data_IF_395099913253
#
_entry.id   IF_395099913253
#
_cell.length_a   1.000
_cell.length_b   1.000
_cell.length_c   1.000
_cell.angle_alpha   90.00
_cell.angle_beta   90.00
_cell.angle_gamma   90.00
#
_symmetry.space_group_name_H-M   'P 1'
#
loop_
_entity.id
_entity.type
_entity.pdbx_description
1 polymer ?
#
# COMPACT_ATOMS: atom_id res chain seq x y z
N UNK A 1 11.06 7.85 -9.55
CA UNK A 1 10.54 7.25 -8.46
C UNK A 1 10.36 5.90 -8.81
N UNK A 2 11.18 4.92 -8.61
CA UNK A 2 11.03 2.90 -8.96
C UNK A 2 9.88 2.90 -8.49
N UNK A 3 8.89 2.46 -9.21
CA UNK A 3 7.40 1.84 -8.78
C UNK A 3 7.38 0.60 -8.53
N UNK A 4 8.72 0.13 -8.78
CA UNK A 4 9.01 -0.97 -7.85
C UNK A 4 9.09 -1.02 -6.16
N UNK A 5 9.68 -0.11 -5.53
CA UNK A 5 9.90 0.24 -3.97
C UNK A 5 8.27 0.33 -3.73
N UNK A 6 7.55 1.41 -4.09
CA UNK A 6 6.43 1.58 -3.67
C UNK A 6 5.87 0.57 -4.17
N UNK A 7 5.48 -0.86 -4.51
CA UNK A 7 4.92 -1.89 -4.70
C UNK A 7 5.49 -2.61 -3.83
N UNK A 8 6.29 -2.78 -2.99
CA UNK A 8 6.90 -3.99 -2.07
C UNK A 8 6.08 -2.92 -0.80
N UNK A 9 6.36 -1.64 -0.71
CA UNK A 9 6.03 -1.45 0.47
C UNK A 9 4.34 -1.74 0.32
N UNK A 10 3.33 -1.58 -0.51
CA UNK A 10 2.41 -1.48 -0.71
C UNK A 10 1.73 -3.33 0.06
N UNK A 11 2.70 -4.03 -0.93
CA UNK A 11 2.82 -5.75 -0.33
C UNK A 11 2.78 -5.59 1.27
N UNK A 12 4.24 -5.12 1.62
CA UNK A 12 4.43 -4.85 3.10
C UNK A 12 3.06 -4.53 3.83
N UNK A 13 2.64 -3.99 3.26
CA UNK A 13 1.54 -2.98 3.78
C UNK A 13 0.09 -4.09 3.90
N UNK A 14 0.00 -4.91 2.75
CA UNK A 14 -1.03 -5.46 2.68
C UNK A 14 -1.20 -6.83 3.35
N UNK A 15 0.56 -7.41 4.06
CA UNK A 15 0.55 -8.84 4.91
C UNK A 15 0.02 -8.14 5.75
N UNK A 16 0.49 -7.40 6.46
CA UNK A 16 -0.28 -6.85 7.73
C UNK A 16 -1.66 -6.21 8.02
N UNK A 17 -2.40 -5.66 7.06
CA UNK A 17 -3.56 -4.97 6.83
C UNK A 17 -4.70 -6.43 7.12
N UNK A 18 -4.38 -7.61 6.14
CA UNK A 18 -5.13 -8.39 5.84
C UNK A 18 -5.50 -8.87 7.20
N UNK A 19 -4.67 -9.61 7.80
CA UNK A 19 -5.32 -10.35 8.98
C UNK A 19 -5.65 -9.53 9.83
N UNK A 20 -5.90 -7.47 9.69
CA UNK A 20 -6.49 -6.91 10.79
C UNK A 20 -7.95 -6.59 10.29
N UNK A 21 -8.33 -6.68 9.13
CA UNK A 21 -9.48 -6.38 8.30
C UNK A 21 -10.59 -7.59 9.11
N UNK A 22 -10.06 -9.22 9.11
CA UNK A 22 -10.52 -10.29 9.40
C UNK A 22 -10.90 -10.05 10.88
N UNK A 23 -9.89 -9.55 11.90
CA UNK A 23 -10.21 -8.75 13.15
C UNK A 23 -11.44 -8.05 13.08
N UNK A 24 -11.34 -6.64 12.60
CA UNK A 24 -12.53 -6.05 12.61
C UNK A 24 -13.63 -6.28 11.92
N UNK A 25 -13.50 -7.50 11.25
CA UNK A 25 -15.09 -7.67 10.52
C UNK A 25 -15.83 -8.88 11.93
N UNK A 26 -14.58 -9.79 12.50
CA UNK A 26 -15.02 -10.60 13.68
C UNK A 26 -15.79 -9.49 14.65
N UNK A 27 -15.23 -8.43 14.63
CA UNK A 27 -15.67 -7.24 15.65
C UNK A 27 -17.27 -6.51 15.77
N UNK A 28 -17.00 -5.84 14.11
CA UNK A 28 -17.79 -4.77 13.68
C UNK A 28 -19.27 -5.64 12.51
N UNK A 29 -18.61 -6.45 12.33
CA UNK A 29 -19.69 -7.06 11.55
C UNK A 29 -19.89 -8.42 11.30
N UNK A 30 -20.33 -9.80 12.67
CA UNK A 30 -19.82 -10.70 12.71
C UNK A 30 -20.77 -11.55 11.73
N UNK A 31 -22.06 -10.92 12.00
CA UNK A 31 -22.75 -11.90 10.84
C UNK A 31 -22.65 -11.63 9.17
N UNK A 32 -21.77 -10.63 8.93
CA UNK A 32 -21.60 -10.74 7.45
C UNK A 32 -20.49 -11.65 7.04
N UNK A 33 -21.17 -13.00 5.48
CA UNK A 33 -20.75 -13.67 5.09
C UNK A 33 -19.19 -13.69 4.69
N UNK A 34 -19.68 -12.53 3.93
CA UNK A 34 -18.48 -12.17 2.89
C UNK A 34 -17.34 -11.39 3.63
N UNK A 35 -15.81 -11.40 2.87
CA UNK A 35 -15.13 -10.65 3.50
C UNK A 35 -15.50 -9.05 3.01
N UNK A 36 -15.04 -8.38 4.63
CA UNK A 36 -15.40 -7.12 4.47
C UNK A 36 -14.53 -5.99 3.24
N UNK A 37 -13.35 -6.22 2.54
CA UNK A 37 -13.01 -5.58 1.55
C UNK A 37 -12.40 -6.94 0.58
N UNK A 38 -12.32 -7.04 -0.33
CA UNK A 38 -11.81 -7.87 -1.47
C UNK A 38 -9.90 -7.59 -1.18
N UNK A 39 -9.05 -8.54 -1.18
CA UNK A 39 -7.88 -9.00 -0.80
C UNK A 39 -7.08 -7.85 -1.55
N UNK A 40 -7.48 -8.09 -3.17
CA UNK A 40 -6.99 -7.23 -4.05
C UNK A 40 -7.20 -6.04 -4.02
N UNK A 41 -8.31 -5.44 -3.23
CA UNK A 41 -8.38 -4.00 -2.90
C UNK A 41 -7.36 -3.51 -1.89
N UNK A 42 -6.98 -3.95 -1.36
CA UNK A 42 -6.06 -3.64 -0.47
C UNK A 42 -4.91 -3.10 -1.02
N UNK A 43 -4.38 -4.14 -2.14
CA UNK A 43 -3.32 -3.62 -2.91
C UNK A 43 -3.21 -2.69 -3.98
N UNK A 44 -4.77 -2.75 -4.57
CA UNK A 44 -5.14 -1.69 -5.80
C UNK A 44 -5.28 -0.46 -5.50
N UNK A 45 -5.88 -0.19 -4.19
CA UNK A 45 -6.39 1.11 -3.74
C UNK A 45 -5.30 1.77 -3.69
N UNK A 46 -3.97 1.70 -2.82
CA UNK A 46 -3.07 2.38 -2.43
C UNK A 46 -2.27 2.48 -4.24
N UNK A 47 -1.94 1.89 -4.90
CA UNK A 47 -1.44 1.62 -6.41
C UNK A 47 -2.61 2.37 -7.53
N UNK A 48 -3.91 2.31 -7.35
CA UNK A 48 -4.92 3.58 -7.94
C UNK A 48 -4.04 5.04 -7.46
N UNK A 49 -4.63 5.18 -5.97
CA UNK A 49 -4.02 6.36 -5.30
C UNK A 49 -2.53 7.59 -5.98
N UNK A 50 -1.74 6.28 -6.14
CA UNK A 50 -0.35 6.74 -6.52
C UNK A 50 -0.50 6.88 -8.46
N UNK A 51 -0.70 6.37 -8.70
CA UNK A 51 -1.27 6.40 -10.20
C UNK A 51 -1.76 7.87 -10.53
N UNK A 52 -2.82 7.81 -9.62
CA UNK A 52 -3.42 9.14 -10.22
C UNK A 52 -2.93 10.35 -9.64
N UNK A 53 -1.94 10.58 -8.61
CA UNK A 53 -1.06 11.74 -8.51
C UNK A 53 -0.16 11.80 -9.56
N UNK A 54 0.34 10.59 -10.04
CA UNK A 54 1.44 11.01 -10.97
C UNK A 54 1.22 11.53 -11.98
N UNK A 55 0.06 10.82 -12.35
CA UNK A 55 -1.17 11.37 -14.06
C UNK A 55 -1.30 12.44 -13.89
N UNK A 56 -1.77 12.89 -12.61
CA UNK A 56 -2.29 14.17 -12.46
C UNK A 56 -1.14 15.50 -12.20
N UNK A 57 0.37 14.55 -11.78
CA UNK A 57 1.78 15.77 -12.31
C UNK A 57 2.12 16.00 -13.42
N UNK A 58 1.90 15.13 -14.59
CA UNK A 58 1.89 15.29 -15.97
C UNK A 58 1.39 16.17 -16.45
N UNK A 59 0.53 16.98 -15.97
CA UNK A 59 -0.37 17.97 -16.64
C UNK A 59 0.68 19.00 -16.62
N UNK A 60 0.90 19.64 -18.05
CA UNK A 60 1.42 20.88 -17.90
C UNK A 60 0.61 22.56 -17.38
N UNK A 61 1.64 22.93 -16.56
CA UNK A 61 1.53 24.03 -16.05
C UNK A 61 1.53 24.92 -17.04
N UNK A 62 0.24 26.10 -16.57
CA UNK A 62 0.31 27.38 -17.68
C UNK A 62 2.11 28.13 -17.59
N UNK A 63 1.93 28.45 -19.34
CA UNK A 63 2.96 29.21 -19.05
C UNK A 63 3.67 29.96 -18.68
N UNK A 64 3.28 31.10 -17.75
CA UNK A 64 3.82 31.84 -17.58
C UNK A 64 4.84 31.37 -15.88
N UNK A 65 4.60 30.21 -15.56
CA UNK A 65 5.75 29.06 -14.64
C UNK A 65 7.36 29.29 -15.31
N UNK A 66 7.24 29.29 -16.27
CA UNK A 66 8.58 28.64 -16.92
C UNK A 66 10.03 29.55 -16.76
N UNK A 67 9.68 31.01 -16.69
CA UNK A 67 10.55 31.35 -16.25
C UNK A 67 11.64 31.90 -15.13
N UNK A 68 11.14 31.14 -14.09
CA UNK A 68 11.91 31.06 -12.68
C UNK A 68 11.74 29.19 -12.12
N UNK A 69 13.18 28.66 -12.77
CA UNK A 69 12.68 27.14 -12.41
C UNK A 69 13.37 26.94 -11.08
N UNK A 70 13.86 28.25 -10.23
CA UNK A 70 13.98 28.12 -8.79
C UNK A 70 13.00 28.16 -7.85
N UNK A 71 11.50 29.12 -8.17
CA UNK A 71 10.62 29.05 -7.09
C UNK A 71 9.70 28.02 -7.75
N UNK A 72 10.05 26.91 -8.80
CA UNK A 72 9.41 25.54 -8.35
C UNK A 72 9.96 24.58 -7.30
N UNK A 73 11.10 25.08 -7.16
CA UNK A 73 11.62 24.18 -5.69
C UNK A 73 11.22 24.57 -4.49
N UNK A 74 10.65 25.64 -4.17
CA UNK A 74 10.49 26.12 -3.55
C UNK A 74 9.23 26.27 -2.74
N UNK A 75 8.03 25.88 -3.79
CA UNK A 75 6.80 25.68 -3.39
C UNK A 75 5.66 23.58 -3.52
N UNK A 76 6.40 23.61 -2.68
CA UNK A 76 5.53 21.94 -2.79
C UNK A 76 4.63 21.97 -2.95
N UNK A 77 3.53 23.17 -2.87
CA UNK A 77 1.87 23.79 -3.38
C UNK A 77 1.37 24.17 -4.78
N UNK A 78 2.63 23.47 -5.34
CA UNK A 78 2.01 23.87 -6.84
C UNK A 78 1.13 22.46 -7.15
N UNK A 79 1.06 21.95 -6.89
CA UNK A 79 -0.18 20.89 -7.16
C UNK A 79 -1.47 22.01 -6.61
N UNK A 80 -1.79 22.67 -7.81
CA UNK A 80 -3.01 23.14 -7.57
C UNK A 80 -4.19 22.72 -7.56
N UNK A 81 -4.93 23.58 -6.42
CA UNK A 81 -6.21 23.02 -6.01
C UNK A 81 -7.15 22.32 -7.13
N UNK A 82 -7.08 22.73 -8.05
CA UNK A 82 -7.77 22.06 -9.09
C UNK A 82 -7.62 20.26 -9.09
N UNK A 83 -5.91 19.99 -8.94
CA UNK A 83 -5.47 18.90 -9.02
C UNK A 83 -5.57 18.16 -8.04
N UNK A 84 -5.88 18.68 -6.78
CA UNK A 84 -6.40 18.14 -5.48
C UNK A 84 -7.73 17.59 -5.44
N UNK A 85 -8.66 18.81 -5.90
CA UNK A 85 -10.22 18.23 -6.53
C UNK A 85 -10.12 16.90 -7.50
N UNK A 86 -9.21 17.27 -8.55
CA UNK A 86 -9.34 15.93 -9.40
C UNK A 86 -9.43 14.70 -8.93
N UNK A 87 -7.91 14.69 -7.65
CA UNK A 87 -7.58 13.25 -7.45
C UNK A 87 -8.55 13.09 -6.31
N UNK A 88 -9.04 13.92 -5.50
CA UNK A 88 -9.76 13.83 -4.52
C UNK A 88 -11.35 13.17 -5.28
N UNK A 89 -11.76 13.57 -6.41
CA UNK A 89 -13.35 13.21 -6.73
C UNK A 89 -13.02 11.92 -7.59
N UNK A 90 -11.80 11.61 -8.17
CA UNK A 90 -11.31 10.05 -8.84
C UNK A 90 -11.17 9.10 -7.80
N UNK A 91 -10.93 9.71 -6.18
CA UNK A 91 -10.72 8.87 -5.44
C UNK A 91 -12.16 8.64 -4.81
N UNK A 92 -12.94 9.71 -4.50
CA UNK A 92 -14.39 9.20 -4.37
C UNK A 92 -15.34 8.58 -5.54
N UNK A 93 -15.05 8.66 -6.39
CA UNK A 93 -15.50 7.65 -8.06
C UNK A 93 -15.12 5.80 -7.70
N UNK A 94 -14.09 5.80 -7.30
CA UNK A 94 -12.94 4.70 -6.70
C UNK A 94 -14.45 4.30 -6.16
N UNK A 95 -13.97 5.10 -4.74
CA UNK A 95 -14.60 4.24 -3.35
C UNK A 95 -16.30 3.91 -3.83
N UNK A 96 -16.45 4.69 -4.40
CA UNK A 96 -18.31 4.72 -4.66
C UNK A 96 -18.14 3.25 -6.04
N UNK A 97 -17.66 3.21 -6.86
CA UNK A 97 -17.57 1.98 -7.86
C UNK A 97 -17.23 1.05 -7.40
N UNK A 98 -16.49 0.60 -6.48
CA UNK A 98 -16.14 -0.17 -5.36
C UNK A 98 -16.99 -0.89 -4.56
N UNK A 99 -17.78 0.10 -4.09
CA UNK A 99 -18.74 -0.56 -3.38
C UNK A 99 -20.28 -0.70 -3.97
N UNK A 100 -20.28 -0.23 -5.40
CA UNK A 100 -21.02 -0.93 -6.11
C UNK A 100 -20.99 -2.75 -6.43
N UNK A 101 -19.82 -2.48 -6.66
CA UNK A 101 -18.74 -3.89 -7.01
C UNK A 101 -19.05 -4.86 -6.42
N UNK A 102 -18.56 -4.86 -5.12
CA UNK A 102 -18.69 -5.47 -3.76
C UNK A 102 -20.19 -6.46 -3.28
N UNK A 103 -20.75 -5.17 -3.21
CA UNK A 103 -22.41 -4.92 -2.93
C UNK A 103 -23.18 -5.47 -3.37
N UNK A 104 -23.33 -4.79 -4.69
CA UNK A 104 -24.77 -4.48 -5.55
C UNK A 104 -24.41 -5.45 -6.44
N UNK A 105 -23.06 -5.24 -7.40
CA UNK A 105 -23.53 -6.09 -8.70
C UNK A 105 -24.26 -7.04 -9.12
N UNK A 106 -24.50 -7.84 -8.23
CA UNK A 106 -25.53 -9.15 -7.99
C UNK A 106 -26.92 -8.56 -8.27
N UNK A 107 -27.30 -7.45 -7.80
CA UNK A 107 -29.07 -7.10 -7.35
C UNK A 107 -29.05 -6.20 -8.71
N UNK A 108 -28.22 -5.04 -8.47
CA UNK A 108 -28.34 -3.67 -9.31
C UNK A 108 -27.68 -3.35 -10.55
N UNK A 109 -27.98 -3.33 -11.71
CA UNK A 109 -26.92 -3.01 -12.42
C UNK A 109 -26.50 -1.07 -12.11
N UNK A 110 -24.90 -0.82 -12.62
CA UNK A 110 -24.68 0.62 -12.63
C UNK A 110 -25.24 1.65 -12.36
N UNK A 111 -25.90 1.88 -13.79
CA UNK A 111 -27.13 2.96 -14.26
C UNK A 111 -28.82 2.99 -13.20
N UNK A 112 -28.61 1.98 -12.69
CA UNK A 112 -30.09 1.67 -11.39
C UNK A 112 -29.74 3.29 -10.16
N UNK A 113 -29.91 3.68 -9.91
CA UNK A 113 -30.02 5.15 -8.98
C UNK A 113 -30.33 4.19 -7.83
N UNK A 114 -31.16 3.25 -7.53
CA UNK A 114 -31.71 2.59 -6.21
C UNK A 114 -30.31 1.94 -5.22
N UNK A 115 -29.41 1.51 -6.28
CA UNK A 115 -28.66 0.79 -5.45
C UNK A 115 -27.48 2.15 -4.97
N UNK A 116 -27.20 3.54 -5.32
CA UNK A 116 -26.74 4.26 -4.87
C UNK A 116 -27.71 5.25 -3.40
N UNK A 117 -29.01 5.08 -3.72
CA UNK A 117 -30.04 5.68 -2.77
C UNK A 117 -29.76 4.45 -1.51
N UNK A 118 -29.65 3.07 -2.17
CA UNK A 118 -29.04 2.10 -0.62
C UNK A 118 -28.20 2.27 0.15
N UNK A 119 -27.31 2.34 -0.52
CA UNK A 119 -26.13 2.66 -0.34
C UNK A 119 -25.70 3.75 0.89
N UNK A 120 -26.17 4.88 0.34
CA UNK A 120 -26.20 6.08 0.99
C UNK A 120 -26.99 6.19 1.95
N UNK A 121 -27.95 5.52 2.30
CA UNK A 121 -29.20 5.16 3.53
C UNK A 121 -27.89 4.33 4.53
N UNK A 122 -27.90 3.52 3.96
CA UNK A 122 -26.90 2.43 4.55
C UNK A 122 -25.40 3.34 5.29
N UNK A 123 -25.23 4.21 4.77
CA UNK A 123 -24.21 5.10 5.25
C UNK A 123 -24.23 5.99 6.78
N UNK A 124 -26.05 5.96 6.28
CA UNK A 124 -26.21 7.01 7.34
C UNK A 124 -27.44 7.04 8.15
N UNK A 125 -27.98 5.35 8.06
CA UNK A 125 -28.92 4.95 9.24
C UNK A 125 -28.60 3.53 9.13
N UNK A 126 -28.26 2.93 10.32
CA UNK A 126 -27.95 1.70 11.09
C UNK A 126 -28.52 1.08 12.26
N UNK A 127 -28.69 0.21 12.46
CA UNK A 127 -28.79 -0.60 14.13
C UNK A 127 -27.88 -0.31 15.01
N UNK A 128 -28.38 -0.47 16.15
CA UNK A 128 -26.91 0.12 17.18
C UNK A 128 -26.41 -1.29 17.87
N UNK A 129 -26.59 -2.39 17.11
CA UNK A 129 -26.12 -3.50 17.30
C UNK A 129 -24.79 -4.14 16.32
N UNK A 130 -24.85 -3.85 14.85
CA UNK A 130 -23.90 -4.16 14.10
C UNK A 130 -23.70 -2.94 13.15
N UNK A 131 -22.01 -2.70 12.53
CA UNK A 131 -22.03 -1.78 11.90
C UNK A 131 -22.05 -2.20 10.59
N UNK A 132 -22.56 -2.04 9.47
CA UNK A 132 -23.00 -2.52 8.25
C UNK A 132 -21.42 -2.53 7.64
N UNK A 133 -20.99 -3.93 6.56
CA UNK A 133 -19.80 -3.68 5.87
C UNK A 133 -19.73 -2.61 5.27
N UNK A 134 -20.71 -1.86 4.66
CA UNK A 134 -20.14 -1.02 3.44
C UNK A 134 -19.45 0.38 4.21
N UNK A 135 -20.23 0.52 5.17
CA UNK A 135 -19.16 1.88 5.91
C UNK A 135 -18.08 1.14 6.39
N UNK A 136 -17.76 0.46 6.67
CA UNK A 136 -16.24 -0.26 7.07
C UNK A 136 -15.66 0.03 6.37
N UNK A 137 -15.72 -0.76 5.25
CA UNK A 137 -15.27 -0.72 3.96
C UNK A 137 -14.76 0.87 3.30
N UNK A 138 -15.53 1.68 3.26
CA UNK A 138 -15.64 2.98 3.09
C UNK A 138 -14.54 3.68 3.67
N UNK A 139 -14.52 3.59 4.94
CA UNK A 139 -13.38 4.10 5.98
C UNK A 139 -11.79 3.54 5.44
N UNK A 140 -11.76 1.65 5.22
CA UNK A 140 -10.96 1.63 4.83
C UNK A 140 -10.41 2.04 3.70
N UNK A 141 -11.18 2.20 2.95
CA UNK A 141 -10.95 2.92 1.49
C UNK A 141 -10.35 4.07 1.39
N UNK A 142 -10.67 5.23 2.14
CA UNK A 142 -10.87 6.50 2.53
C UNK A 142 -9.04 6.17 3.02
N UNK A 143 -8.98 5.64 4.01
CA UNK A 143 -7.65 5.34 4.78
C UNK A 143 -6.68 4.72 3.45
N UNK A 144 -6.48 3.90 3.09
CA UNK A 144 -5.93 3.46 1.45
C UNK A 144 -5.36 4.29 0.64
N UNK A 145 -6.39 4.94 0.15
CA UNK A 145 -6.21 6.08 -0.72
C UNK A 145 -5.08 7.61 -0.05
N UNK A 146 -5.36 7.52 0.97
CA UNK A 146 -4.81 8.62 1.57
C UNK A 146 -3.50 8.32 2.03
N UNK A 147 -3.11 6.65 2.60
CA UNK A 147 -1.98 6.23 2.44
C UNK A 147 -1.42 6.63 0.62
N UNK A 148 -1.69 5.82 -0.03
CA UNK A 148 -1.57 5.93 -1.54
C UNK A 148 -1.49 7.29 -1.56
N UNK A 149 -1.93 8.34 -1.60
CA UNK A 149 -1.33 9.82 -2.01
C UNK A 149 -0.02 10.22 -0.92
N UNK A 150 -0.47 10.01 0.45
CA UNK A 150 1.57 10.28 0.75
C UNK A 150 2.47 9.44 0.41
N UNK A 151 2.27 8.25 -0.03
CA UNK A 151 3.40 7.76 -0.62
C UNK A 151 3.77 8.21 -2.35
N UNK A 152 2.88 8.53 -2.86
CA UNK A 152 2.98 9.41 -3.86
C UNK A 152 3.50 10.81 -3.81
N UNK A 153 3.74 11.55 -2.62
CA UNK A 153 4.36 12.83 -2.62
C UNK A 153 5.65 12.45 -1.68
N UNK A 154 6.24 11.67 -1.39
CA UNK A 154 7.31 11.66 -0.73
C UNK A 154 8.58 10.58 -1.44
N UNK A 155 9.54 11.20 -1.41
CA UNK A 155 10.74 10.02 -1.94
C UNK A 155 10.81 8.99 -0.53
N UNK A 156 11.05 7.51 -1.14
CA UNK A 156 11.17 6.73 -0.14
C UNK A 156 12.58 6.71 0.08
N UNK A 157 13.35 6.65 1.49
CA UNK A 157 14.91 6.98 2.39
C UNK A 157 14.43 5.21 2.58
N UNK A 158 15.63 4.83 3.02
CA UNK A 158 15.81 3.73 3.65
C UNK A 158 15.54 3.35 4.98
N UNK A 159 15.00 4.41 5.88
CA UNK A 159 14.82 4.71 7.17
C UNK A 159 13.62 4.91 7.21
N UNK A 160 12.59 5.24 6.61
CA UNK A 160 11.18 4.91 5.82
C UNK A 160 10.81 3.59 5.61
N UNK A 161 11.68 2.66 4.94
CA UNK A 161 11.53 1.58 4.69
C UNK A 161 11.20 0.57 5.67
N UNK A 162 12.91 0.79 6.54
CA UNK A 162 13.10 0.15 7.91
C UNK A 162 11.92 0.38 8.91
N UNK A 163 11.76 1.72 8.78
CA UNK A 163 10.55 2.11 9.56
C UNK A 163 9.39 1.34 9.21
N UNK A 164 9.09 1.14 7.71
CA UNK A 164 7.66 0.64 7.73
C UNK A 164 7.49 -1.02 7.62
N UNK A 165 8.94 -1.80 7.72
CA UNK A 165 9.25 -3.33 7.83
C UNK A 165 9.36 -3.09 9.60
N UNK A 166 9.35 -2.44 10.29
CA UNK A 166 9.44 -2.32 12.15
C UNK A 166 7.70 -2.24 12.29
N UNK A 167 7.30 -1.83 12.31
CA UNK A 167 6.00 -1.32 12.09
C UNK A 167 4.39 -2.31 11.80
N UNK A 168 5.12 -2.61 10.78
CA UNK A 168 4.18 -4.01 9.89
C UNK A 168 4.28 -5.54 10.67
N UNK A 169 6.36 -6.03 11.36
CA UNK A 169 6.66 -6.72 11.90
C UNK A 169 5.47 -6.44 13.04
N UNK A 170 5.61 -5.87 14.18
CA UNK A 170 4.98 -5.07 15.58
C UNK A 170 3.68 -5.14 15.13
N UNK A 171 2.94 -5.07 14.12
CA UNK A 171 1.56 -5.27 14.19
C UNK A 171 1.19 -6.35 13.80
N UNK A 172 2.05 -7.14 12.91
CA UNK A 172 1.70 -8.75 12.83
C UNK A 172 1.92 -9.74 14.47
N UNK A 173 2.94 -8.90 15.04
CA UNK A 173 3.25 -10.17 16.49
C UNK A 173 1.93 -9.42 17.13
N UNK A 174 1.49 -8.25 17.90
CA UNK A 174 0.44 -8.07 18.35
C UNK A 174 -0.76 -8.83 17.52
N UNK A 175 -1.34 -8.68 15.91
CA UNK A 175 -2.60 -9.42 16.05
C UNK A 175 -2.16 -10.87 16.45
N UNK A 176 -0.87 -11.65 16.51
CA UNK A 176 -0.77 -13.51 16.64
C UNK A 176 -1.10 -13.21 18.19
N UNK A 177 -0.56 -12.19 19.46
CA UNK A 177 -0.96 -11.86 20.61
C UNK A 177 -2.37 -11.94 20.87
N UNK A 178 -3.11 -10.88 20.21
CA UNK A 178 -4.37 -10.91 19.87
C UNK A 178 -5.25 -12.18 20.20
N UNK A 179 -5.03 -12.51 18.97
CA UNK A 179 -5.54 -14.00 18.45
C UNK A 179 -5.73 -15.26 19.50
N UNK A 180 -4.24 -15.25 20.17
CA UNK A 180 -3.89 -16.08 21.34
C UNK A 180 -4.49 -15.87 22.40
N UNK A 181 -4.33 -14.60 22.76
CA UNK A 181 -5.05 -14.40 24.14
C UNK A 181 -6.56 -14.22 24.13
N UNK A 182 -7.44 -14.20 22.57
CA UNK A 182 -8.96 -14.38 22.58
C UNK A 182 -9.17 -15.80 22.63
N UNK A 183 -8.29 -16.78 22.39
CA UNK A 183 -8.19 -18.35 22.17
C UNK A 183 -8.85 -17.89 20.87
N UNK A 184 -8.63 -17.72 19.72
CA UNK A 184 -9.05 -17.95 18.11
C UNK A 184 -8.04 -18.52 17.93
N UNK A 185 -8.04 -19.59 16.95
CA UNK A 185 -6.92 -20.26 16.15
C UNK A 185 -6.55 -19.19 14.71
N UNK A 186 -5.45 -19.27 14.91
CA UNK A 186 -5.01 -18.25 13.56
C UNK A 186 -5.64 -18.48 11.95
N UNK A 187 -5.79 -17.53 11.21
CA UNK A 187 -6.31 -17.57 10.46
C UNK A 187 -4.83 -18.60 9.18
N UNK A 188 -5.36 -19.17 8.68
CA UNK A 188 -4.66 -20.65 7.66
C UNK A 188 -3.57 -19.68 6.75
N UNK A 189 -3.68 -18.51 6.92
CA UNK A 189 -2.99 -17.39 5.41
C UNK A 189 -1.80 -16.82 6.20
N UNK A 190 -2.14 -17.01 7.11
CA UNK A 190 -0.86 -16.30 8.41
C UNK A 190 0.33 -16.51 7.75
N UNK A 191 0.76 -17.72 7.51
CA UNK A 191 2.05 -18.24 7.23
C UNK A 191 1.97 -17.29 6.17
N UNK A 192 1.94 -17.40 4.84
CA UNK A 192 1.71 -16.74 3.77
C UNK A 192 1.99 -15.02 3.76
N UNK A 193 1.31 -14.76 4.79
CA UNK A 193 1.30 -13.17 4.97
C UNK A 193 2.79 -12.61 5.82
N UNK A 194 3.43 -13.67 7.20
CA UNK A 194 4.05 -13.91 6.85
C UNK A 194 6.01 -13.70 6.37
N UNK A 195 5.67 -14.96 5.05
CA UNK A 195 6.80 -14.97 4.12
C UNK A 195 6.45 -13.87 3.14
N UNK A 196 5.47 -12.97 2.81
CA UNK A 196 5.29 -11.90 1.94
C UNK A 196 5.79 -10.91 2.33
N UNK A 197 5.69 -10.70 3.59
CA UNK A 197 5.83 -9.75 4.64
C UNK A 197 7.45 -9.76 4.66
N UNK A 198 8.05 -10.74 4.91
CA UNK A 198 9.99 -11.03 4.86
C UNK A 198 10.52 -11.09 3.59
N UNK A 199 9.64 -11.21 2.79
CA UNK A 199 10.50 -11.02 1.30
C UNK A 199 10.24 -10.09 0.62
N UNK A 200 9.02 -9.07 0.80
CA UNK A 200 8.71 -7.72 0.00
C UNK A 200 9.85 -6.85 1.33
N UNK A 201 9.77 -6.82 2.44
CA UNK A 201 10.79 -5.85 3.34
C UNK A 201 12.49 -6.03 3.07
N UNK A 202 12.47 -7.32 3.12
CA UNK A 202 14.08 -7.80 2.14
C UNK A 202 14.33 -6.93 1.02
N UNK A 203 13.67 -7.13 0.39
CA UNK A 203 13.99 -7.05 -1.16
C UNK A 203 13.88 -5.20 -1.26
N UNK A 204 12.71 -4.69 -0.37
CA UNK A 204 12.51 -3.47 -0.15
C UNK A 204 13.81 -2.46 0.35
N UNK A 205 14.30 -3.75 1.57
CA UNK A 205 15.71 -3.22 2.09
C UNK A 205 17.12 -2.93 1.27
N UNK A 206 16.89 -4.07 0.53
CA UNK A 206 18.21 -4.28 -0.30
C UNK A 206 18.22 -3.33 -1.44
N UNK A 207 17.15 -2.67 -2.18
CA UNK A 207 17.00 -1.86 -3.32
C UNK A 207 17.19 -0.67 -2.77
N UNK A 208 16.78 -0.43 -1.19
CA UNK A 208 17.23 1.19 -0.65
C UNK A 208 18.95 1.36 -0.28
N UNK A 209 19.59 -0.07 -0.03
CA UNK A 209 21.09 -0.02 0.03
C UNK A 209 21.68 0.45 -1.08
N UNK A 210 21.36 -0.04 -2.22
CA UNK A 210 21.99 0.29 -3.41
C UNK A 210 22.05 1.93 -3.54
N UNK A 211 20.69 2.28 -3.50
CA UNK A 211 21.00 4.11 -3.65
C UNK A 211 21.67 4.73 -2.44
N UNK A 212 21.61 4.15 -1.52
CA UNK A 212 23.11 4.77 -0.20
C UNK A 212 24.26 4.44 -0.69
N UNK A 213 25.35 3.02 -1.26
CA UNK A 213 26.16 3.35 -1.79
C UNK A 213 26.61 4.11 -2.72
N UNK A 214 25.39 4.28 -3.78
CA UNK A 214 25.50 5.05 -4.81
C UNK A 214 25.49 6.62 -4.87
N UNK A 215 24.77 6.84 -3.77
CA UNK A 215 25.06 8.91 -3.36
C UNK A 215 26.31 8.74 -2.55
N UNK A 216 26.73 7.51 -1.61
CA UNK A 216 28.29 8.02 -0.67
C UNK A 216 29.36 8.08 -1.90
N UNK A 217 29.26 6.84 -3.02
CA UNK A 217 30.42 6.91 -4.19
C UNK A 217 30.25 8.30 -4.64
N UNK A 218 29.35 9.10 -4.99
CA UNK A 218 29.53 10.21 -5.41
C UNK A 218 29.49 11.17 -4.57
N UNK A 219 29.66 11.79 -3.70
CA UNK A 219 29.40 12.39 -2.37
C UNK A 219 31.22 12.14 -1.96
N UNK A 220 31.38 11.31 -2.66
CA UNK A 220 33.42 11.06 -1.69
C UNK A 220 33.97 11.56 -3.23
N UNK A 221 34.05 12.02 -3.69
CA UNK A 221 34.30 12.26 -5.30
C UNK A 221 35.11 11.16 -6.32
N UNK A 222 34.88 9.97 -5.51
CA UNK A 222 35.23 8.66 -6.32
C UNK A 222 34.62 8.30 -7.68
N UNK A 223 33.50 9.45 -7.83
CA UNK A 223 32.58 8.86 -9.07
C UNK A 223 32.94 8.92 -10.46
N UNK A 224 34.23 9.80 -10.82
CA UNK A 224 35.06 10.09 -11.93
C UNK A 224 35.54 9.29 -12.10
N UNK A 225 36.24 8.48 -10.93
CA UNK A 225 37.52 7.50 -11.41
C UNK A 225 37.28 5.75 -11.62
N UNK A 226 35.98 5.44 -11.47
CA UNK A 226 34.88 4.04 -11.49
C UNK A 226 33.42 4.14 -12.56
N UNK A 227 33.44 4.77 -13.66
CA UNK A 227 32.59 5.01 -14.22
C UNK A 227 32.43 3.46 -15.18
N UNK A 228 33.29 2.71 -14.69
CA UNK A 228 33.59 1.86 -15.73
C UNK A 228 33.11 0.30 -14.62
N UNK A 229 33.10 0.53 -13.45
CA UNK A 229 32.64 -0.40 -12.61
C UNK A 229 31.16 -0.28 -11.42
N UNK A 230 30.14 0.67 -12.03
CA UNK A 230 29.14 0.73 -11.50
C UNK A 230 28.34 -0.70 -11.73
N UNK A 231 28.00 -1.16 -10.15
CA UNK A 231 26.71 -1.92 -10.50
C UNK A 231 25.48 -1.44 -10.36
N UNK A 232 25.56 -1.73 -11.99
CA UNK A 232 24.29 -1.71 -13.04
C UNK A 232 23.71 -2.73 -12.32
N UNK A 233 21.72 -2.24 -12.63
CA UNK A 233 21.24 -3.58 -12.47
C UNK A 233 21.34 -4.52 -13.06
N UNK A 234 22.58 -5.52 -12.40
CA UNK A 234 22.60 -6.49 -13.61
C UNK A 234 21.78 -7.82 -12.89
N UNK A 235 21.08 -8.31 -14.09
CA UNK A 235 20.26 -9.75 -13.94
C UNK A 235 20.93 -10.79 -12.79
N UNK A 236 22.28 -10.74 -12.50
CA UNK A 236 23.15 -11.35 -11.67
C UNK A 236 22.60 -10.91 -10.24
N UNK A 237 22.72 -9.61 -10.05
CA UNK A 237 22.65 -9.00 -8.88
C UNK A 237 20.98 -9.39 -8.62
N UNK A 238 20.48 -9.24 -8.86
CA UNK A 238 19.04 -8.84 -8.77
C UNK A 238 18.81 -10.90 -8.57
N UNK A 239 19.62 -11.49 -9.30
CA UNK A 239 19.64 -13.41 -8.84
C UNK A 239 19.66 -13.60 -7.39
N UNK A 240 20.97 -12.94 -7.14
CA UNK A 240 21.65 -13.07 -5.74
C UNK A 240 21.00 -12.90 -4.84
N UNK A 241 20.25 -11.51 -4.89
CA UNK A 241 19.64 -11.22 -3.95
C UNK A 241 18.02 -12.11 -3.47
N UNK A 242 17.20 -12.05 -5.37
CA UNK A 242 16.46 -13.14 -4.70
C UNK A 242 16.51 -14.28 -4.65
N UNK A 243 17.97 -15.28 -4.84
CA UNK A 243 18.54 -16.30 -4.09
C UNK A 243 18.86 -16.00 -2.53
N UNK A 244 19.26 -15.21 -2.39
CA UNK A 244 19.48 -15.12 -0.92
C UNK A 244 18.25 -14.85 -0.08
N UNK A 245 17.30 -14.20 -0.46
CA UNK A 245 16.23 -13.76 0.29
C UNK A 245 15.50 -15.08 0.46
N UNK A 246 14.94 -15.68 -0.83
CA UNK A 246 14.66 -17.24 -0.82
C UNK A 246 15.16 -18.19 -0.30
N UNK A 247 16.66 -17.81 -0.41
CA UNK A 247 17.35 -19.15 0.57
C UNK A 247 16.38 -18.98 2.26
N UNK A 248 17.00 -17.89 2.79
CA UNK A 248 16.75 -17.63 4.20
C UNK A 248 15.21 -17.80 4.41
N UNK A 249 14.42 -17.65 3.65
CA UNK A 249 12.94 -17.91 3.97
C UNK A 249 12.49 -19.26 3.50
N UNK A 250 13.33 -19.98 2.49
CA UNK A 250 13.36 -21.68 3.01
C UNK A 250 13.87 -22.19 3.80
N UNK A 251 14.91 -21.75 4.18
CA UNK A 251 15.67 -22.01 5.77
C UNK A 251 14.75 -21.93 6.77
N UNK A 252 14.43 -20.63 7.03
CA UNK A 252 13.48 -20.32 7.68
C UNK A 252 11.78 -21.19 8.20
N UNK A 253 11.46 -21.68 6.86
CA UNK A 253 10.24 -22.65 6.16
C UNK A 253 10.69 -23.90 6.85
N UNK A 254 12.12 -24.18 6.67
CA UNK A 254 12.83 -25.72 7.17
C UNK A 254 12.27 -25.91 8.48
N UNK A 255 13.09 -24.73 9.12
CA UNK A 255 13.31 -24.40 10.66
C UNK A 255 12.11 -24.26 11.27
N UNK A 256 10.73 -23.76 10.69
CA UNK A 256 9.95 -23.87 11.56
C UNK A 256 8.59 -24.94 11.17
N UNK A 257 9.07 -26.08 10.53
CA UNK A 257 8.35 -27.38 10.18
C UNK A 257 9.14 -28.42 10.91
N UNK A 258 10.45 -28.06 11.20
CA UNK A 258 10.86 -29.04 12.02
C UNK A 258 10.87 -28.46 13.92
N UNK A 259 10.30 -27.68 14.06
CA UNK A 259 9.73 -27.21 15.58
C UNK A 259 8.43 -27.17 15.86
#
# INVERSE_FOLDING_TARGET
MNYFVATLLILMRFAWLWPWMLLLKSFLSPSYPGNLIHPALLVAMPLLSLATVKWASLTPLPAPLEENPKQLLESPDLLTWRTRIVVALVGLAAIIGIGWWQYYRLEYSLWQWQWLYEFGYILTHWGTQEVPPQVVTVFVLIVLWLNGLGDAVRGFTHDDIWGALVRNVVAMVLFVIIMGLAGRPLPAEIFYLIILLFGAGMLALAFSSLKITIGLDRALGMGQRRISAMPRMNRYWLSTVLLTVFGLLALGIIVGIIL
#
